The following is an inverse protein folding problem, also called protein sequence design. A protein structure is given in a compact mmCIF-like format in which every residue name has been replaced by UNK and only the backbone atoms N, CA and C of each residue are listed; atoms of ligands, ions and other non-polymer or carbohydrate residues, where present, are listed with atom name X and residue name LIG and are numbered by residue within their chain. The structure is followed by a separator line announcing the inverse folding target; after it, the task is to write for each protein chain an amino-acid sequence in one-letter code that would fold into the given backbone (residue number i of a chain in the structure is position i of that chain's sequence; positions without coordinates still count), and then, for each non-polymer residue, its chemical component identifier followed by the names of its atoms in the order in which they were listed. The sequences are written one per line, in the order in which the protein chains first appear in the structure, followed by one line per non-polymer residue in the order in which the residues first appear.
data_IF_455126922385
#
_entry.id   IF_455126922385
#
_cell.length_a   1.000
_cell.length_b   1.000
_cell.length_c   1.000
_cell.angle_alpha   90.00
_cell.angle_beta   90.00
_cell.angle_gamma   90.00
#
_symmetry.space_group_name_H-M   'P 1'
#
loop_
_entity.id
_entity.type
_entity.pdbx_description
1 polymer ?
#
# COMPACT_ATOMS: atom_id res chain seq x y z
N UNK A 1 5.33 -10.86 27.28
CA UNK A 1 4.17 -9.73 26.69
C UNK A 1 3.43 -10.41 25.68
N UNK A 2 1.78 -10.60 25.31
CA UNK A 2 1.54 -11.11 24.74
C UNK A 2 1.23 -11.45 23.14
N UNK A 3 0.67 -12.00 22.70
CA UNK A 3 0.48 -11.56 20.96
C UNK A 3 0.11 -10.49 20.59
N UNK A 4 0.70 -9.09 19.97
CA UNK A 4 -0.14 -8.23 19.66
C UNK A 4 -1.34 -8.36 18.44
N UNK A 5 -2.42 -7.71 19.69
CA UNK A 5 -3.70 -7.91 18.93
C UNK A 5 -3.79 -6.34 17.51
N UNK A 6 -4.56 -6.45 16.79
CA UNK A 6 -4.46 -5.96 15.48
C UNK A 6 -5.95 -5.54 15.14
N UNK A 7 -6.66 -4.10 14.91
CA UNK A 7 -7.55 -3.97 14.10
C UNK A 7 -7.47 -4.22 12.82
N UNK A 8 -8.40 -5.27 12.04
CA UNK A 8 -8.54 -5.12 10.54
C UNK A 8 -9.61 -3.67 10.30
N UNK A 9 -8.93 -3.10 9.61
CA UNK A 9 -10.10 -1.84 9.01
C UNK A 9 -10.14 -1.92 7.25
N UNK A 10 -10.94 -2.27 6.35
CA UNK A 10 -11.00 -2.24 5.41
C UNK A 10 -12.07 -2.32 4.63
N UNK A 11 -12.56 -1.90 3.32
CA UNK A 11 -13.40 -1.19 2.52
C UNK A 11 -14.36 -2.52 1.98
N UNK A 12 -13.70 -3.18 1.42
CA UNK A 12 -14.17 -4.66 1.15
C UNK A 12 -13.20 -5.94 1.24
N UNK A 13 -14.04 -7.14 1.22
CA UNK A 13 -13.07 -8.40 1.64
C UNK A 13 -13.77 -9.50 1.37
N UNK A 14 -13.18 -9.92 -0.29
CA UNK A 14 -13.62 -10.82 -1.65
C UNK A 14 -12.37 -11.63 -1.48
N UNK A 15 -12.65 -12.63 -2.16
CA UNK A 15 -11.26 -13.95 -2.77
C UNK A 15 -9.96 -12.91 -3.90
N UNK A 16 -9.12 -12.65 -3.83
CA UNK A 16 -7.95 -12.11 -4.03
C UNK A 16 -8.13 -10.58 -3.69
N UNK A 17 -9.33 -9.61 -2.94
CA UNK A 17 -8.95 -8.83 -2.57
C UNK A 17 -7.67 -8.34 -1.55
N UNK A 18 -7.39 -7.19 -1.41
CA UNK A 18 -6.32 -6.79 -0.77
C UNK A 18 -6.37 -7.14 0.74
N UNK A 19 -7.36 -7.21 1.32
CA UNK A 19 -8.15 -7.75 2.04
C UNK A 19 -8.13 -9.66 2.51
N UNK A 20 -8.52 -9.95 1.88
CA UNK A 20 -7.93 -11.16 1.67
C UNK A 20 -6.02 -11.48 1.63
N UNK A 21 -5.57 -11.00 0.98
CA UNK A 21 -4.33 -10.96 0.80
C UNK A 21 -3.43 -10.55 2.03
N UNK A 22 -4.23 -9.93 2.55
CA UNK A 22 -3.73 -9.04 4.36
C UNK A 22 -4.08 -9.62 5.56
N UNK A 23 -5.50 -9.92 5.27
CA UNK A 23 -5.89 -10.30 6.78
C UNK A 23 -6.16 -11.62 6.87
N UNK A 24 -6.72 -12.40 6.00
CA UNK A 24 -6.63 -13.68 5.71
C UNK A 24 -5.34 -14.29 6.64
N UNK A 25 -4.24 -14.36 6.13
CA UNK A 25 -3.19 -14.78 6.86
C UNK A 25 -3.00 -14.55 8.05
N UNK A 26 -3.59 -13.51 9.16
CA UNK A 26 -3.60 -13.40 10.62
C UNK A 26 -4.74 -14.31 11.15
N UNK A 27 -5.84 -15.01 10.10
CA UNK A 27 -6.57 -16.03 10.86
C UNK A 27 -6.38 -17.36 10.36
N UNK A 28 -5.25 -18.09 9.00
CA UNK A 28 -4.51 -19.08 8.88
C UNK A 28 -3.69 -19.02 8.50
N UNK A 29 -2.41 -18.87 8.02
CA UNK A 29 -0.78 -19.21 7.76
C UNK A 29 -0.16 -17.66 6.66
N UNK A 30 1.21 -17.61 7.08
CA UNK A 30 1.70 -16.45 6.31
C UNK A 30 1.63 -16.95 4.39
N UNK A 31 1.54 -18.75 4.27
CA UNK A 31 1.43 -18.87 3.27
C UNK A 31 -0.22 -19.45 2.52
N UNK A 32 0.09 -19.79 0.82
CA UNK A 32 -1.54 -19.81 0.42
C UNK A 32 -1.82 -20.83 0.73
N UNK A 33 -0.84 -22.26 0.99
CA UNK A 33 -1.15 -23.19 1.21
C UNK A 33 -1.33 -24.31 2.81
N UNK A 34 -1.80 -23.27 3.37
CA UNK A 34 -1.91 -23.33 4.53
C UNK A 34 -1.15 -24.15 6.01
N UNK A 35 0.06 -24.42 5.05
CA UNK A 35 1.31 -25.02 5.74
C UNK A 35 2.11 -24.28 6.34
N UNK A 36 2.39 -23.07 6.18
CA UNK A 36 2.90 -22.00 6.79
C UNK A 36 2.94 -22.01 8.35
N UNK A 37 3.52 -20.56 8.90
CA UNK A 37 3.40 -20.24 10.13
C UNK A 37 2.07 -19.09 10.41
N UNK A 38 1.71 -19.46 11.37
CA UNK A 38 0.72 -18.23 11.91
C UNK A 38 1.60 -17.01 12.15
N UNK A 39 1.75 -15.98 11.49
CA UNK A 39 1.87 -15.19 11.77
C UNK A 39 2.11 -14.16 13.66
N UNK A 40 2.91 -13.76 14.34
CA UNK A 40 3.11 -12.97 15.59
C UNK A 40 2.03 -11.89 15.61
N UNK A 41 0.51 -12.21 15.20
CA UNK A 41 -0.23 -11.05 14.89
C UNK A 41 -1.74 -12.02 15.50
N UNK A 42 -2.65 -10.89 16.51
CA UNK A 42 -3.63 -11.59 16.12
C UNK A 42 -5.15 -10.30 15.55
N UNK A 43 -5.55 -10.89 14.76
CA UNK A 43 -6.91 -9.91 14.40
C UNK A 43 -7.81 -10.31 15.18
N UNK A 44 -8.15 -9.03 16.08
CA UNK A 44 -8.67 -8.77 17.13
C UNK A 44 -10.25 -8.34 17.03
N UNK A 45 -10.42 -7.72 15.68
CA UNK A 45 -11.65 -7.21 15.33
C UNK A 45 -11.52 -7.09 14.16
N UNK A 46 -12.93 -7.06 13.05
CA UNK A 46 -13.05 -6.67 11.47
C UNK A 46 -13.78 -5.51 11.65
N UNK A 47 -13.39 -4.24 11.12
CA UNK A 47 -14.87 -3.54 10.10
C UNK A 47 -14.69 -3.35 8.76
N UNK A 48 -15.64 -4.09 8.34
CA UNK A 48 -15.74 -3.66 6.95
C UNK A 48 -16.64 -2.58 5.88
N UNK A 49 -16.36 -1.76 5.30
CA UNK A 49 -17.51 -0.67 4.62
C UNK A 49 -18.26 -0.78 3.67
N UNK A 50 -17.94 -1.95 2.67
CA UNK A 50 -19.01 -2.37 1.72
C UNK A 50 -18.95 -3.74 1.93
N UNK A 51 -20.01 -4.46 1.84
CA UNK A 51 -20.51 -5.76 2.34
C UNK A 51 -20.89 -6.20 0.78
N UNK A 52 -20.81 -7.14 -0.12
CA UNK A 52 -21.02 -7.61 -0.98
C UNK A 52 -22.06 -9.39 -1.19
N UNK A 53 -21.87 -9.70 -2.54
CA UNK A 53 -22.44 -11.33 -2.57
C UNK A 53 -20.96 -12.17 -1.95
N UNK A 54 -20.01 -11.54 -2.77
CA UNK A 54 -19.15 -12.26 -2.73
C UNK A 54 -17.85 -12.29 -1.26
N UNK A 55 -18.50 -11.40 -0.17
CA UNK A 55 -18.10 -11.60 0.97
C UNK A 55 -17.62 -12.95 1.87
N UNK A 56 -16.13 -12.49 2.28
CA UNK A 56 -15.45 -13.43 3.08
C UNK A 56 -15.20 -12.82 4.27
N UNK A 57 -15.49 -11.60 4.74
CA UNK A 57 -15.43 -11.53 6.05
C UNK A 57 -16.45 -12.21 6.93
N UNK A 58 -17.79 -11.91 6.77
CA UNK A 58 -18.89 -12.78 7.49
C UNK A 58 -18.36 -14.34 7.94
N UNK A 59 -17.55 -14.61 6.94
CA UNK A 59 -17.64 -16.24 7.07
C UNK A 59 -16.40 -16.52 7.78
N UNK A 60 -15.37 -15.90 7.13
CA UNK A 60 -14.46 -15.68 8.60
C UNK A 60 -14.41 -15.51 9.95
N UNK A 61 -15.00 -14.27 10.05
CA UNK A 61 -15.23 -13.66 11.16
C UNK A 61 -15.55 -14.99 12.13
N UNK A 62 -16.65 -15.51 12.10
CA UNK A 62 -17.47 -16.60 12.06
C UNK A 62 -16.58 -18.00 13.01
N UNK A 63 -15.73 -18.49 11.44
CA UNK A 63 -15.07 -19.45 11.21
C UNK A 63 -14.00 -19.64 12.30
N UNK A 64 -13.46 -17.96 12.55
CA UNK A 64 -12.27 -17.59 13.73
C UNK A 64 -12.45 -17.02 14.39
N UNK A 65 -13.39 -16.58 15.64
CA UNK A 65 -14.26 -15.86 15.88
C UNK A 65 -13.51 -14.18 16.54
N UNK A 66 -13.17 -13.92 15.11
CA UNK A 66 -13.30 -12.47 15.13
C UNK A 66 -14.63 -11.59 15.40
N UNK A 67 -14.51 -10.63 15.95
CA UNK A 67 -15.67 -9.29 16.22
C UNK A 67 -15.99 -8.88 15.05
N UNK A 68 -16.96 -8.68 14.19
CA UNK A 68 -17.42 -7.43 12.88
C UNK A 68 -17.65 -6.09 13.77
N UNK A 69 -16.76 -5.43 13.71
CA UNK A 69 -17.19 -3.70 14.40
C UNK A 69 -18.18 -3.04 13.43
N UNK A 70 -19.25 -2.76 13.71
CA UNK A 70 -20.31 -1.19 13.61
C UNK A 70 -19.67 -0.38 12.47
N UNK A 71 -18.83 0.47 13.29
CA UNK A 71 -17.52 1.02 12.73
C UNK A 71 -15.97 1.23 13.10
N UNK A 72 -15.78 2.05 12.42
CA UNK A 72 -13.92 1.76 12.81
C UNK A 72 -14.12 2.15 13.90
N UNK A 73 -14.53 3.03 15.00
CA UNK A 73 -14.29 3.41 16.49
C UNK A 73 -14.19 1.84 16.99
N UNK A 74 -15.69 1.53 16.70
CA UNK A 74 -15.86 -0.02 18.12
C UNK A 74 -14.73 -0.92 17.17
N UNK A 75 -14.75 -0.87 16.40
CA UNK A 75 -12.91 -1.50 15.85
C UNK A 75 -11.63 -1.88 16.81
N UNK A 76 -11.82 -0.46 17.49
CA UNK A 76 -10.68 -0.10 17.79
C UNK A 76 -10.76 -0.20 19.58
N UNK A 77 -11.90 -0.21 19.87
CA UNK A 77 -12.19 0.31 21.20
C UNK A 77 -12.65 -1.00 21.92
N UNK A 78 -12.98 -1.41 23.24
CA UNK A 78 -13.48 -2.27 24.08
C UNK A 78 -14.49 -1.74 24.71
N UNK A 79 -15.52 -2.75 25.18
CA UNK A 79 -16.38 -2.60 26.44
C UNK A 79 -16.35 -1.40 26.91
N UNK A 80 -15.51 -0.52 27.20
CA UNK A 80 -15.10 0.85 28.40
C UNK A 80 -14.95 1.72 27.03
N UNK A 81 -14.85 1.43 25.79
CA UNK A 81 -15.04 2.90 25.03
C UNK A 81 -13.29 2.91 24.86
N UNK A 82 -12.51 2.14 25.65
CA UNK A 82 -11.06 3.03 25.54
C UNK A 82 -10.34 1.75 24.72
N UNK A 83 -9.25 2.58 24.34
CA UNK A 83 -8.49 1.87 23.32
C UNK A 83 -7.80 0.55 23.70
N UNK A 84 -8.27 -0.99 22.95
CA UNK A 84 -8.32 -2.18 22.71
C UNK A 84 -7.25 -2.97 22.21
N UNK A 85 -6.58 -2.29 21.32
CA UNK A 85 -5.68 -2.82 19.73
C UNK A 85 -4.18 -2.54 20.05
N UNK A 86 -3.58 -2.77 19.88
CA UNK A 86 -2.03 -3.15 19.81
C UNK A 86 -1.77 -2.10 18.44
N UNK A 87 -2.62 -2.36 17.28
CA UNK A 87 -1.95 -1.53 16.23
C UNK A 87 -3.04 -1.61 15.41
N UNK A 88 -3.35 -1.20 13.76
CA UNK A 88 -4.20 -1.10 13.17
C UNK A 88 -3.72 -1.24 11.55
N UNK A 89 -4.23 -2.09 10.97
CA UNK A 89 -4.15 -2.62 9.68
C UNK A 89 -5.24 -2.08 8.90
N UNK A 90 -5.05 -0.68 8.05
CA UNK A 90 -6.16 -0.14 7.05
C UNK A 90 -5.59 -0.76 5.76
N UNK A 91 -6.48 -1.13 5.22
CA UNK A 91 -6.38 -1.72 3.88
C UNK A 91 -7.84 -1.33 3.07
N UNK A 92 -7.80 -0.19 2.66
CA UNK A 92 -8.44 1.03 2.19
C UNK A 92 -8.13 0.67 0.36
N UNK A 93 -8.49 -0.82 -0.44
CA UNK A 93 -8.41 -1.14 -1.49
C UNK A 93 -9.50 -1.69 -1.79
N UNK A 94 -9.78 -1.61 -3.45
CA UNK A 94 -10.89 -2.48 -3.90
C UNK A 94 -12.33 -1.48 -3.29
N UNK A 95 -13.34 -2.04 -3.74
CA UNK A 95 -14.74 -1.57 -3.69
C UNK A 95 -15.29 -0.83 -4.62
N UNK A 96 -16.95 -0.46 -4.77
CA UNK A 96 -17.00 0.88 -5.27
C UNK A 96 -16.96 2.35 -5.00
N UNK A 97 -15.96 2.88 -5.07
CA UNK A 97 -16.11 4.16 -4.69
C UNK A 97 -15.86 5.44 -5.94
N UNK A 98 -16.23 6.63 -5.68
CA UNK A 98 -15.98 7.83 -7.17
C UNK A 98 -14.36 7.51 -7.99
N UNK A 99 -14.49 8.55 -9.18
CA UNK A 99 -13.40 7.98 -9.95
C UNK A 99 -12.66 9.95 -9.69
N UNK A 100 -11.81 10.18 -9.16
CA UNK A 100 -11.15 11.87 -9.22
C UNK A 100 -11.18 12.19 -10.80
N UNK A 101 -11.04 13.10 -11.36
CA UNK A 101 -11.38 14.02 -12.57
C UNK A 101 -9.28 13.46 -13.83
N UNK A 102 -8.60 12.57 -12.70
CA UNK A 102 -7.42 12.10 -12.93
C UNK A 102 -7.38 10.63 -13.05
N UNK A 103 -8.90 10.20 -12.84
CA UNK A 103 -9.07 8.67 -12.99
C UNK A 103 -8.67 7.70 -11.72
N UNK A 104 -7.94 8.25 -10.91
CA UNK A 104 -8.00 7.15 -9.74
C UNK A 104 -8.99 7.13 -9.19
N UNK A 105 -9.18 6.00 -8.23
CA UNK A 105 -10.10 5.21 -7.18
C UNK A 105 -9.83 6.11 -5.94
N UNK A 106 -11.06 7.01 -5.46
CA UNK A 106 -10.86 7.61 -4.42
C UNK A 106 -11.25 7.07 -3.18
N UNK A 107 -10.36 6.21 -3.01
CA UNK A 107 -10.70 5.31 -1.58
C UNK A 107 -10.57 6.00 -0.39
N UNK A 108 -11.62 5.81 0.69
CA UNK A 108 -11.84 6.30 1.61
C UNK A 108 -10.83 6.61 3.20
N UNK A 109 -9.94 6.23 2.54
CA UNK A 109 -8.45 6.10 3.33
C UNK A 109 -8.49 7.88 4.28
N UNK A 110 -8.65 9.03 3.39
CA UNK A 110 -8.78 10.13 4.29
C UNK A 110 -10.24 10.14 5.44
N UNK A 111 -10.92 9.52 5.34
CA UNK A 111 -12.42 9.52 6.34
C UNK A 111 -11.85 8.30 7.26
N UNK A 112 -11.83 7.32 6.95
CA UNK A 112 -10.95 5.80 7.75
C UNK A 112 -9.89 5.97 8.83
N UNK A 113 -8.91 6.98 8.07
CA UNK A 113 -7.68 7.52 8.64
C UNK A 113 -8.04 8.99 10.08
N UNK A 114 -9.13 9.39 9.56
CA UNK A 114 -10.00 10.55 10.29
C UNK A 114 -10.49 9.59 11.89
N UNK A 115 -11.67 8.91 11.57
CA UNK A 115 -12.01 7.97 12.74
C UNK A 115 -11.13 7.46 13.72
N UNK A 116 -9.57 7.12 13.17
CA UNK A 116 -8.83 6.83 13.90
C UNK A 116 -8.24 7.90 14.53
N UNK A 117 -8.02 8.41 14.17
CA UNK A 117 -6.57 9.73 14.74
C UNK A 117 -7.80 10.30 15.31
N UNK A 118 -9.32 10.95 15.27
CA UNK A 118 -10.06 11.29 16.35
C UNK A 118 -10.56 10.33 18.06
N UNK A 119 -10.22 9.22 17.66
CA UNK A 119 -10.18 8.08 18.83
C UNK A 119 -9.17 8.40 19.33
N UNK A 120 -7.53 8.07 18.66
CA UNK A 120 -6.41 8.63 19.26
C UNK A 120 -6.21 10.01 20.00
N UNK A 121 -6.90 10.86 19.30
CA UNK A 121 -6.98 12.04 20.21
C UNK A 121 -8.06 11.99 21.43
N UNK A 122 -9.30 11.85 21.24
CA UNK A 122 -9.63 11.06 22.54
C UNK A 122 -8.99 10.57 23.77
N UNK A 123 -8.42 9.25 23.19
CA UNK A 123 -8.22 8.68 24.36
C UNK A 123 -6.35 9.07 25.17
N UNK A 124 -6.08 9.98 23.80
CA UNK A 124 -4.64 10.48 24.55
C UNK A 124 -3.34 8.81 24.14
N UNK A 125 -4.18 8.25 23.68
CA UNK A 125 -2.98 7.02 23.43
C UNK A 125 -3.29 6.79 21.46
N UNK A 126 -1.72 6.29 20.90
CA UNK A 126 -1.89 6.22 19.86
C UNK A 126 -0.97 4.66 19.68
N UNK A 127 -1.52 3.85 18.35
CA UNK A 127 -0.95 2.87 18.36
C UNK A 127 -0.44 3.00 16.68
N UNK A 128 0.65 1.77 16.34
CA UNK A 128 0.82 1.91 14.90
C UNK A 128 -0.20 1.37 13.80
N UNK A 129 0.13 2.02 12.95
CA UNK A 129 -1.12 1.98 11.87
C UNK A 129 -0.23 1.62 10.37
N UNK A 130 -1.03 0.48 9.66
CA UNK A 130 -0.47 0.29 8.32
C UNK A 130 -1.17 0.50 7.81
N UNK A 131 -0.74 1.09 6.74
CA UNK A 131 -2.05 1.62 5.07
C UNK A 131 -1.67 1.39 3.91
N UNK A 132 -2.35 0.32 3.72
CA UNK A 132 -1.98 -0.52 2.55
C UNK A 132 -1.75 0.47 1.20
N UNK A 133 -0.91 0.32 0.54
CA UNK A 133 -0.33 1.12 -0.68
C UNK A 133 -0.03 2.64 -0.63
N UNK A 134 -0.44 3.65 -1.44
CA UNK A 134 -0.44 5.19 -1.05
C UNK A 134 -1.12 5.39 -0.06
N UNK A 135 -1.24 6.87 0.32
CA UNK A 135 -1.87 7.17 1.69
C UNK A 135 -3.03 8.12 1.07
N UNK A 136 -3.33 8.37 0.04
CA UNK A 136 -4.69 8.63 -0.80
C UNK A 136 -4.14 9.20 -2.27
N UNK A 137 -5.34 9.68 -2.99
CA UNK A 137 -5.71 9.09 -4.34
C UNK A 137 -4.67 10.92 -4.72
N UNK A 138 -4.95 12.24 -3.66
CA UNK A 138 -4.50 13.24 -3.97
C UNK A 138 -3.77 13.82 -2.85
N UNK A 139 -2.64 14.68 -3.24
CA UNK A 139 -1.66 14.91 -2.46
C UNK A 139 -2.21 15.99 -0.92
N UNK A 140 -3.52 16.35 -1.21
CA UNK A 140 -4.14 17.58 0.13
C UNK A 140 -4.53 16.41 1.62
N UNK A 141 -4.89 15.26 0.82
CA UNK A 141 -5.19 14.47 1.70
C UNK A 141 -4.15 13.27 2.40
N UNK A 142 -2.83 12.94 1.07
CA UNK A 142 -1.67 12.42 1.52
C UNK A 142 -1.39 13.03 2.51
N UNK A 143 -0.94 14.28 2.46
CA UNK A 143 -0.20 15.08 3.47
C UNK A 143 -0.86 15.43 4.24
N UNK A 144 -1.92 15.53 4.42
CA UNK A 144 -2.76 15.45 5.69
C UNK A 144 -3.26 14.21 6.76
N UNK A 145 -2.61 13.11 6.14
CA UNK A 145 -3.06 12.05 6.68
C UNK A 145 -1.75 12.20 7.31
N UNK A 146 -0.56 12.43 6.79
CA UNK A 146 1.10 12.06 7.31
C UNK A 146 1.47 13.09 8.27
N UNK A 147 0.55 14.33 8.03
CA UNK A 147 0.57 15.40 9.16
C UNK A 147 -0.53 15.57 10.49
N UNK A 148 -1.54 14.49 10.23
CA UNK A 148 -2.07 13.86 11.41
C UNK A 148 -0.64 12.99 12.30
N UNK A 149 -0.34 11.93 11.44
CA UNK A 149 0.14 10.76 12.05
C UNK A 149 1.42 11.57 12.90
N UNK A 150 1.91 12.55 12.11
CA UNK A 150 3.10 13.36 12.80
C UNK A 150 2.75 13.82 14.38
N UNK A 151 1.39 14.39 14.07
CA UNK A 151 0.58 15.48 15.44
C UNK A 151 0.39 14.48 16.54
N UNK A 152 -0.21 13.59 16.03
CA UNK A 152 -0.48 12.63 17.14
C UNK A 152 0.55 11.12 17.64
N UNK A 153 1.65 11.11 16.96
CA UNK A 153 2.76 10.22 17.00
C UNK A 153 2.78 9.00 16.61
N UNK A 154 1.71 8.92 15.49
CA UNK A 154 1.45 7.36 15.13
C UNK A 154 2.75 6.73 14.34
N UNK A 155 3.22 5.71 14.67
CA UNK A 155 4.27 4.88 13.85
C UNK A 155 3.27 4.65 12.92
N UNK A 156 3.34 5.43 11.86
CA UNK A 156 2.80 4.98 10.35
C UNK A 156 3.28 4.60 9.57
N UNK A 157 2.78 3.76 8.57
CA UNK A 157 3.89 2.51 7.61
C UNK A 157 2.62 2.84 6.40
N UNK A 158 3.30 2.72 5.65
CA UNK A 158 2.69 3.26 4.04
C UNK A 158 3.27 2.30 2.96
N UNK A 159 2.69 1.85 2.05
CA UNK A 159 3.33 1.75 0.39
C UNK A 159 2.73 0.20 0.10
N UNK A 160 3.25 -0.37 -1.21
CA UNK A 160 3.03 -2.08 -1.52
C UNK A 160 4.26 -2.78 -1.39
N UNK A 161 3.70 -3.93 -1.62
CA UNK A 161 4.91 -5.17 -1.23
C UNK A 161 5.86 -5.15 -1.94
N UNK A 162 5.68 -4.16 -2.89
CA UNK A 162 6.61 -4.13 -4.43
C UNK A 162 7.97 -4.14 -3.92
N UNK A 163 8.54 -3.01 -2.81
CA UNK A 163 10.28 -3.30 -2.43
C UNK A 163 10.22 -4.22 -1.42
N UNK A 164 9.71 -5.22 -1.34
CA UNK A 164 10.13 -6.43 -0.25
C UNK A 164 9.93 -8.05 -1.31
N UNK A 165 10.21 -7.86 -2.49
CA UNK A 165 9.64 -8.89 -3.31
C UNK A 165 10.73 -8.91 -3.96
N UNK A 166 11.21 -10.65 -4.45
CA UNK A 166 12.61 -11.34 -4.98
C UNK A 166 12.27 -10.57 -6.44
N UNK A 167 13.58 -10.50 -6.52
CA UNK A 167 14.22 -9.79 -8.08
C UNK A 167 14.97 -10.85 -9.03
N UNK A 168 14.88 -10.81 -9.96
CA UNK A 168 15.65 -11.50 -10.64
C UNK A 168 16.08 -11.17 -11.98
N UNK A 169 17.59 -11.11 -12.20
CA UNK A 169 18.01 -11.82 -11.56
C UNK A 169 18.62 -10.86 -10.20
N UNK A 170 19.13 -11.42 -9.01
CA UNK A 170 18.74 -10.43 -7.31
C UNK A 170 19.51 -9.49 -8.01
N UNK A 171 19.40 -8.26 -7.61
CA UNK A 171 19.79 -6.70 -7.92
C UNK A 171 19.68 -5.83 -7.18
N UNK A 172 20.48 -4.95 -5.78
CA UNK A 172 20.58 -4.02 -5.55
C UNK A 172 21.25 -3.25 -5.55
N UNK A 173 21.08 -1.66 -5.48
CA UNK A 173 22.51 -0.47 -5.79
C UNK A 173 23.22 -0.60 -4.35
N UNK A 174 24.22 -0.93 -4.72
CA UNK A 174 25.19 -0.96 -3.47
C UNK A 174 24.78 0.51 -2.39
N UNK A 175 24.89 0.28 -1.42
CA UNK A 175 25.05 1.73 -0.77
C UNK A 175 25.89 2.53 -0.77
N UNK A 176 25.61 3.43 -1.12
CA UNK A 176 26.52 5.01 -1.40
C UNK A 176 27.09 4.70 -2.58
N UNK A 177 26.48 4.05 -3.53
CA UNK A 177 26.61 4.03 -4.95
C UNK A 177 26.28 4.97 -5.52
N UNK A 178 27.25 5.88 -6.47
CA UNK A 178 26.69 7.00 -7.45
C UNK A 178 25.83 6.74 -8.75
N UNK A 179 24.73 6.35 -8.02
CA UNK A 179 23.98 6.53 -9.09
C UNK A 179 23.00 8.08 -9.63
N UNK A 180 22.73 7.39 -11.08
CA UNK A 180 22.48 8.63 -12.02
C UNK A 180 21.57 8.41 -12.47
N UNK A 181 21.49 7.31 -13.01
CA UNK A 181 19.95 7.24 -13.36
C UNK A 181 18.94 5.84 -12.92
N UNK A 182 18.15 5.12 -13.05
CA UNK A 182 16.50 4.53 -13.01
C UNK A 182 15.80 4.10 -14.19
N UNK A 183 15.89 3.30 -14.67
CA UNK A 183 13.97 3.15 -16.06
C UNK A 183 13.78 1.97 -14.88
N UNK A 184 12.29 2.61 -14.80
CA UNK A 184 11.63 1.05 -14.38
C UNK A 184 10.46 1.02 -15.90
N UNK A 185 9.89 0.22 -16.16
CA UNK A 185 9.02 -0.52 -17.04
C UNK A 185 7.56 -1.12 -15.98
N UNK A 186 6.77 -0.75 -16.30
CA UNK A 186 5.46 -1.18 -15.46
C UNK A 186 4.01 -0.95 -16.83
N UNK A 187 2.67 -1.58 -16.34
CA UNK A 187 1.97 -1.57 -17.22
C UNK A 187 0.40 -1.55 -16.44
N UNK A 188 -0.47 -0.90 -17.36
CA UNK A 188 -1.85 0.04 -16.56
C UNK A 188 -1.72 1.16 -16.27
N UNK A 189 -2.70 1.66 -15.37
CA UNK A 189 -2.63 2.87 -15.25
C UNK A 189 -1.50 3.63 -14.34
N UNK A 190 -1.92 4.99 -14.24
CA UNK A 190 -0.67 5.38 -13.50
C UNK A 190 -0.65 5.19 -11.57
N UNK A 191 -2.04 4.91 -11.53
CA UNK A 191 -2.73 5.13 -10.13
C UNK A 191 -2.20 3.34 -9.85
N UNK A 192 -3.01 2.71 -10.89
CA UNK A 192 -2.37 0.82 -9.74
C UNK A 192 -1.13 0.67 -9.92
N UNK A 193 -0.49 0.88 -11.12
CA UNK A 193 0.86 0.08 -11.44
C UNK A 193 2.07 1.11 -11.58
N UNK A 194 1.47 2.25 -11.85
CA UNK A 194 2.63 3.91 -12.12
C UNK A 194 3.21 4.07 -10.63
N UNK A 195 2.25 3.94 -9.86
CA UNK A 195 2.93 3.95 -8.37
C UNK A 195 4.09 2.74 -7.92
N UNK A 196 3.45 1.77 -8.02
CA UNK A 196 4.48 0.19 -7.88
C UNK A 196 5.63 0.25 -8.88
N UNK A 197 5.77 1.20 -9.95
CA UNK A 197 7.06 1.00 -10.64
C UNK A 197 7.87 2.13 -9.81
N UNK A 198 7.03 3.39 -9.13
CA UNK A 198 7.91 4.18 -8.48
C UNK A 198 8.66 3.86 -7.06
N UNK A 199 7.69 2.76 -6.46
CA UNK A 199 8.20 1.92 -5.25
C UNK A 199 8.98 1.72 -5.09
N UNK A 200 8.94 0.56 -6.57
CA UNK A 200 10.42 -0.25 -6.53
C UNK A 200 11.94 0.46 -6.84
N UNK A 201 11.41 1.32 -7.88
CA UNK A 201 13.02 2.35 -8.00
C UNK A 201 13.26 3.22 -6.83
N UNK A 202 12.25 3.54 -6.00
CA UNK A 202 13.08 4.45 -4.84
C UNK A 202 13.29 3.34 -4.07
N UNK A 203 12.95 2.17 -3.56
CA UNK A 203 13.57 1.30 -2.71
C UNK A 203 15.31 1.08 -3.07
N UNK A 204 15.24 1.17 -4.26
CA UNK A 204 16.81 0.83 -5.18
C UNK A 204 17.51 2.15 -4.95
N UNK A 205 17.13 3.33 -5.34
CA UNK A 205 17.51 5.09 -5.71
C UNK A 205 18.02 5.59 -4.27
N UNK A 206 17.20 5.03 -3.00
CA UNK A 206 17.47 5.62 -1.73
C UNK A 206 18.99 5.02 -0.83
N UNK A 207 19.44 3.95 -1.57
CA UNK A 207 20.47 3.16 -1.20
C UNK A 207 21.87 4.43 -1.90
N UNK A 208 21.23 5.51 -2.68
CA UNK A 208 22.73 5.86 -3.24
C UNK A 208 23.30 6.81 -2.04
N UNK A 209 24.80 7.04 -3.23
CA UNK A 209 25.30 8.55 -2.02
C UNK A 209 24.89 9.85 -1.79
N UNK A 210 24.41 10.06 -0.80
CA UNK A 210 23.23 11.04 0.08
C UNK A 210 22.02 10.34 0.42
N UNK A 211 21.37 9.26 0.23
CA UNK A 211 20.39 9.14 0.69
C UNK A 211 19.05 9.32 0.24
N UNK A 212 18.12 8.89 0.75
CA UNK A 212 16.74 9.62 0.48
C UNK A 212 16.77 11.41 0.12
N UNK A 213 16.67 11.81 -0.57
CA UNK A 213 16.47 13.74 -0.80
C UNK A 213 15.63 14.21 -1.22
N UNK A 214 14.64 13.59 -0.69
CA UNK A 214 12.91 13.64 -1.84
C UNK A 214 13.16 13.78 -3.44
N UNK A 215 11.92 14.51 -4.08
CA UNK A 215 11.70 14.71 -5.32
C UNK A 215 11.70 16.37 -5.36
N UNK A 216 12.44 16.50 -6.56
CA UNK A 216 12.38 17.99 -6.96
C UNK A 216 11.55 18.43 -8.15
N UNK A 217 11.69 17.64 -8.91
CA UNK A 217 10.50 17.96 -10.15
C UNK A 217 10.12 15.90 -10.71
N UNK A 218 8.84 16.49 -11.44
CA UNK A 218 7.89 15.13 -11.97
C UNK A 218 8.03 15.87 -13.36
N UNK A 219 8.02 15.12 -13.83
CA UNK A 219 7.54 15.52 -15.53
C UNK A 219 6.52 13.80 -16.14
N UNK A 220 5.47 14.24 -16.17
CA UNK A 220 5.03 13.00 -17.20
C UNK A 220 4.61 13.39 -18.54
N UNK A 221 5.06 12.59 -19.53
CA UNK A 221 5.16 12.03 -21.00
C UNK A 221 4.11 11.08 -21.22
N UNK A 222 3.51 11.80 -22.51
CA UNK A 222 2.57 10.54 -22.87
C UNK A 222 2.50 10.39 -24.55
N UNK A 223 2.18 9.04 -25.15
CA UNK A 223 2.53 8.71 -26.69
C UNK A 223 4.00 9.32 -27.35
N UNK A 224 3.68 9.79 -28.44
CA UNK A 224 4.57 10.05 -29.26
C UNK A 224 5.80 10.58 -28.14
N UNK A 225 5.83 11.96 -27.64
CA UNK A 225 6.44 12.52 -26.85
C UNK A 225 7.57 11.42 -25.87
N UNK A 226 7.11 10.70 -25.13
CA UNK A 226 7.73 9.47 -24.42
C UNK A 226 8.59 9.56 -25.48
N UNK A 227 8.37 8.69 -26.61
CA UNK A 227 9.32 8.84 -27.43
C UNK A 227 10.41 9.60 -27.83
N UNK A 228 9.89 10.65 -28.06
CA UNK A 228 10.67 12.18 -28.57
C UNK A 228 11.84 12.19 -27.99
N UNK A 229 11.34 11.99 -26.22
CA UNK A 229 12.29 12.27 -25.02
C UNK A 229 13.25 11.12 -25.44
N UNK A 230 13.00 10.08 -25.50
CA UNK A 230 13.95 9.14 -25.34
C UNK A 230 15.58 9.57 -26.55
N UNK A 231 14.52 9.48 -27.59
CA UNK A 231 15.61 10.13 -28.99
C UNK A 231 16.62 11.55 -28.59
N UNK A 232 15.79 12.39 -28.14
CA UNK A 232 16.59 13.60 -27.26
C UNK A 232 17.49 13.55 -26.18
N UNK A 233 17.53 12.51 -25.41
CA UNK A 233 18.35 12.19 -24.26
C UNK A 233 17.82 12.83 -22.89
N UNK A 234 16.57 12.65 -22.78
CA UNK A 234 15.97 13.08 -22.07
C UNK A 234 15.88 12.13 -20.50
N UNK A 235 15.63 10.51 -20.80
CA UNK A 235 16.13 9.41 -20.64
C UNK A 235 17.04 8.66 -21.49
N UNK A 236 18.17 7.75 -20.28
CA UNK A 236 18.95 6.86 -21.13
C UNK A 236 18.30 5.54 -21.66
N UNK A 237 18.17 5.51 -23.50
CA UNK A 237 17.20 4.41 -24.43
C UNK A 237 17.93 3.30 -23.95
N UNK A 238 18.97 3.24 -23.47
CA UNK A 238 19.49 1.57 -23.33
C UNK A 238 19.41 1.59 -21.82
N UNK A 239 19.40 1.93 -20.74
CA UNK A 239 18.12 1.36 -19.49
C UNK A 239 17.32 0.78 -20.12
N UNK A 240 16.14 1.84 -20.68
CA UNK A 240 14.99 1.39 -21.72
C UNK A 240 15.04 0.15 -21.98
N UNK A 241 15.88 -0.09 -23.11
CA UNK A 241 16.10 -1.32 -23.75
C UNK A 241 16.49 -2.41 -23.01
N UNK A 242 17.57 -2.46 -21.37
CA UNK A 242 17.86 -3.43 -20.36
C UNK A 242 16.76 -3.72 -19.87
N UNK A 243 15.49 -2.63 -19.39
CA UNK A 243 14.61 -3.34 -18.53
C UNK A 243 13.93 -3.88 -19.48
N UNK A 244 13.36 -3.65 -20.72
CA UNK A 244 12.56 -4.23 -21.55
C UNK A 244 13.11 -5.87 -22.47
N UNK A 245 14.32 -6.15 -22.21
CA UNK A 245 14.73 -7.47 -22.41
C UNK A 245 14.98 -8.01 -21.22
N UNK A 246 14.25 -7.99 -20.08
CA UNK A 246 14.07 -8.79 -18.74
C UNK A 246 12.25 -9.05 -18.69
N UNK A 247 11.69 -8.96 -19.83
CA UNK A 247 10.52 -9.06 -20.16
C UNK A 247 10.37 -10.64 -20.21
N UNK A 248 9.26 -11.66 -20.23
CA UNK A 248 9.19 -12.74 -20.87
C UNK A 248 8.26 -12.65 -22.11
N UNK A 249 8.10 -11.38 -22.17
CA UNK A 249 7.44 -11.41 -23.42
C UNK A 249 7.60 -10.15 -24.05
N UNK A 250 7.63 -9.63 -24.99
CA UNK A 250 8.29 -8.02 -25.39
C UNK A 250 7.26 -7.67 -26.30
N UNK A 251 6.49 -6.81 -25.76
CA UNK A 251 5.60 -5.80 -26.25
C UNK A 251 5.92 -4.50 -26.64
N UNK A 252 6.96 -4.56 -27.62
CA UNK A 252 7.60 -3.10 -28.20
C UNK A 252 6.58 -2.99 -29.47
N UNK A 253 6.26 -1.84 -29.53
CA UNK A 253 5.25 -1.30 -31.33
C UNK A 253 6.83 -1.44 -32.21
N UNK A 254 6.28 -1.50 -33.60
CA UNK A 254 6.95 -0.99 -34.47
C UNK A 254 7.44 0.22 -34.33
N UNK A 255 9.00 0.21 -34.19
CA UNK A 255 9.48 1.58 -34.44
C UNK A 255 9.64 2.86 -33.18
N UNK A 256 9.48 1.72 -32.05
CA UNK A 256 9.93 2.07 -30.58
C UNK A 256 11.19 2.38 -30.50
#
# INVERSE_FOLDING_TARGET
MGIPRVAGITTIYHHNSHSDVILTPLLKTDTLDGNGQRPPLQLASLYVDQVRDNDLSRRFAREHSVPLAESVTASLTGNDGKLAVDGVLLVGEHGDYPRSDTGQVMYPKRRLFGEIADLFRRTGEAVPVFCDKHLADNWTDAKWLYDTARELEIPLMAGSSLPVLWRYPEADVRRGARLKEVVAVSYGSLDAYGFHALEMVQSLVERRAGGETGVARVQCLTGKAAWEAGRNGVYDRSLLEAALSRLKRQPLPEGA
#
